data_IF_583603003967
#
_entry.id   IF_583603003967
#
_cell.length_a   1.000
_cell.length_b   1.000
_cell.length_c   1.000
_cell.angle_alpha   90.00
_cell.angle_beta   90.00
_cell.angle_gamma   90.00
#
_symmetry.space_group_name_H-M   'P 1'
#
loop_
_entity.id
_entity.type
_entity.pdbx_description
1 polymer ?
#
# COMPACT_ATOMS: atom_id res chain seq x y z
N UNK A 1 -7.92 -8.64 -18.52
CA UNK A 1 -6.85 -8.68 -17.71
C UNK A 1 -6.06 -9.82 -17.76
N UNK A 2 -5.10 -10.04 -17.11
CA UNK A 2 -4.14 -10.65 -17.45
C UNK A 2 -3.44 -10.78 -15.66
N UNK A 3 -2.61 -11.72 -15.66
CA UNK A 3 -2.18 -11.88 -14.06
C UNK A 3 -1.09 -12.10 -14.77
N UNK A 4 -0.08 -11.19 -14.75
CA UNK A 4 1.80 -11.24 -14.69
C UNK A 4 2.69 -11.84 -13.57
N UNK A 5 3.32 -12.66 -13.66
CA UNK A 5 4.57 -12.88 -12.53
C UNK A 5 5.09 -11.88 -12.21
N UNK A 6 5.25 -11.13 -11.13
CA UNK A 6 6.61 -10.11 -10.50
C UNK A 6 7.67 -10.82 -9.20
N UNK A 7 8.59 -9.75 -9.16
CA UNK A 7 8.97 -10.55 -7.94
C UNK A 7 8.32 -10.61 -6.43
N UNK A 8 7.75 -9.88 -6.71
CA UNK A 8 6.84 -9.82 -5.28
C UNK A 8 5.51 -10.83 -4.93
N UNK A 9 5.10 -11.84 -6.06
CA UNK A 9 4.01 -12.56 -6.29
C UNK A 9 3.28 -12.69 -7.39
N UNK A 10 2.50 -12.50 -7.61
CA UNK A 10 1.49 -12.02 -9.31
C UNK A 10 0.77 -10.65 -9.28
N UNK A 11 0.80 -9.97 -10.13
CA UNK A 11 0.20 -8.94 -10.06
C UNK A 11 -0.54 -8.78 -11.35
N UNK A 12 -1.76 -8.42 -11.28
CA UNK A 12 -3.20 -8.83 -12.22
C UNK A 12 -2.68 -6.83 -12.79
N UNK A 13 -2.53 -6.96 -14.24
CA UNK A 13 -2.95 -6.14 -15.57
C UNK A 13 -3.99 -6.04 -16.44
N UNK A 14 -4.46 -4.97 -16.47
CA UNK A 14 -5.40 -4.35 -18.00
C UNK A 14 -4.35 -4.21 -18.97
N UNK A 15 -3.99 -4.83 -19.78
CA UNK A 15 -3.58 -4.69 -21.02
C UNK A 15 -4.23 -4.28 -22.40
N UNK A 16 -3.90 -3.43 -22.80
CA UNK A 16 -4.62 -2.47 -23.94
C UNK A 16 -4.30 -3.96 -25.13
N UNK A 17 -3.58 -4.13 -25.46
CA UNK A 17 -3.30 -4.86 -27.20
C UNK A 17 -2.15 -6.44 -26.38
N UNK A 18 -2.39 -7.26 -26.01
CA UNK A 18 -1.64 -8.78 -25.87
C UNK A 18 -1.37 -9.07 -26.90
N UNK A 19 -1.74 -8.46 -28.33
CA UNK A 19 -0.69 -9.22 -29.51
C UNK A 19 0.64 -8.45 -30.17
N UNK A 20 0.50 -7.49 -29.86
CA UNK A 20 1.65 -6.66 -29.70
C UNK A 20 2.93 -7.00 -29.21
N UNK A 21 4.45 -6.74 -29.34
CA UNK A 21 5.65 -6.89 -28.51
C UNK A 21 5.65 -6.07 -27.20
N UNK A 22 4.92 -5.03 -27.39
CA UNK A 22 4.58 -4.25 -25.97
C UNK A 22 3.48 -3.61 -26.14
N UNK A 23 2.91 -3.15 -24.76
CA UNK A 23 1.74 -2.70 -24.72
C UNK A 23 1.77 -2.24 -23.37
N UNK A 24 1.11 -0.60 -23.33
CA UNK A 24 0.68 0.13 -22.59
C UNK A 24 -0.70 -1.05 -21.46
N UNK A 25 -0.29 -0.52 -19.93
CA UNK A 25 -1.25 -1.76 -18.93
C UNK A 25 -1.70 -0.79 -17.61
N UNK A 26 -2.09 -1.01 -17.58
CA UNK A 26 -2.77 -0.75 -15.60
C UNK A 26 -2.85 -1.47 -14.88
N UNK A 27 -1.90 -1.31 -13.65
CA UNK A 27 -1.73 -2.40 -12.46
C UNK A 27 -3.17 -2.47 -11.99
N UNK A 28 -4.20 -3.33 -11.77
CA UNK A 28 -5.25 -3.64 -11.22
C UNK A 28 -4.66 -4.14 -9.44
N UNK A 29 -5.08 -2.96 -8.79
CA UNK A 29 -4.97 -2.94 -7.12
C UNK A 29 -6.02 -3.55 -6.30
N UNK A 30 -5.68 -5.01 -6.81
CA UNK A 30 -7.14 -5.72 -5.78
C UNK A 30 -6.62 -6.02 -4.64
N UNK A 31 -5.16 -6.42 -4.52
CA UNK A 31 -4.54 -6.44 -2.79
C UNK A 31 -4.63 -5.16 -2.14
N UNK A 32 -5.59 -4.18 -2.18
CA UNK A 32 -6.25 -2.66 -1.77
C UNK A 32 -7.26 -2.31 -1.74
N UNK A 33 -7.87 -3.06 -2.45
CA UNK A 33 -9.45 -3.02 -1.87
C UNK A 33 -9.76 -2.38 -0.54
N UNK A 34 -10.57 -1.69 -0.43
CA UNK A 34 -10.99 -1.25 0.64
C UNK A 34 -11.82 -1.97 1.05
N UNK A 35 -12.81 -1.90 2.44
CA UNK A 35 -13.67 -2.92 2.97
C UNK A 35 -15.02 -2.77 2.57
N UNK A 36 -15.04 -1.78 1.68
CA UNK A 36 -16.72 -1.25 1.01
C UNK A 36 -16.35 -2.75 -0.61
N UNK A 37 -15.18 -3.33 -0.64
CA UNK A 37 -14.60 -3.91 -1.71
C UNK A 37 -14.49 -3.00 -3.02
N UNK A 38 -14.18 -1.79 -2.56
CA UNK A 38 -13.89 -0.90 -3.60
C UNK A 38 -12.76 -1.23 -3.72
N UNK A 39 -12.24 -1.31 -4.97
CA UNK A 39 -10.90 -1.15 -5.59
C UNK A 39 -10.47 -0.21 -5.97
N UNK A 40 -9.07 0.07 -5.67
CA UNK A 40 -8.71 1.76 -6.08
C UNK A 40 -8.62 1.27 -8.06
N UNK A 41 -8.95 2.36 -8.49
CA UNK A 41 -8.61 2.42 -9.66
C UNK A 41 -7.69 1.86 -10.19
N UNK A 42 -7.54 1.43 -11.63
CA UNK A 42 -5.99 0.58 -11.99
C UNK A 42 -5.52 1.72 -12.47
N UNK A 43 -3.83 1.92 -11.43
CA UNK A 43 -3.02 2.31 -11.96
C UNK A 43 -2.09 2.30 -13.48
N UNK A 44 -1.77 3.69 -14.09
CA UNK A 44 -1.92 3.73 -15.38
C UNK A 44 -0.47 4.04 -15.39
N UNK A 45 0.13 3.52 -16.48
CA UNK A 45 1.59 3.84 -16.89
C UNK A 45 2.68 2.55 -16.96
N UNK A 46 2.26 1.73 -17.31
CA UNK A 46 3.25 0.05 -17.40
C UNK A 46 3.50 -0.01 -18.34
N UNK A 47 4.22 -0.41 -19.18
CA UNK A 47 4.42 -0.96 -20.39
C UNK A 47 4.63 -2.51 -20.14
N UNK A 48 3.87 -3.81 -20.43
CA UNK A 48 4.44 -5.10 -20.61
C UNK A 48 5.21 -5.31 -22.07
N UNK A 49 6.35 -6.06 -21.86
CA UNK A 49 7.04 -6.33 -23.10
C UNK A 49 6.66 -7.65 -23.86
N UNK A 50 6.98 -8.16 -24.95
CA UNK A 50 7.21 -9.53 -25.24
C UNK A 50 8.36 -9.96 -24.24
N UNK A 51 9.09 -10.19 -23.42
CA UNK A 51 10.17 -10.41 -22.87
C UNK A 51 10.14 -11.17 -21.37
N UNK A 52 10.56 -12.08 -21.49
CA UNK A 52 10.62 -13.11 -20.10
C UNK A 52 12.42 -12.95 -19.56
N UNK A 53 12.82 -12.50 -18.04
CA UNK A 53 13.40 -12.08 -17.60
C UNK A 53 13.67 -13.68 -16.81
N UNK A 54 14.63 -14.57 -16.37
CA UNK A 54 14.83 -15.68 -16.39
C UNK A 54 15.95 -15.67 -15.62
N UNK A 55 16.13 -16.27 -13.89
CA UNK A 55 17.00 -16.89 -13.62
C UNK A 55 17.77 -17.95 -13.43
N UNK A 56 18.56 -18.25 -13.73
CA UNK A 56 18.97 -20.09 -13.57
C UNK A 56 20.40 -20.08 -13.10
N UNK A 57 20.31 -21.33 -12.44
CA UNK A 57 21.66 -21.89 -11.22
C UNK A 57 22.77 -22.36 -12.41
N UNK A 58 22.10 -22.95 -13.49
CA UNK A 58 23.05 -23.76 -14.08
C UNK A 58 22.47 -23.75 -15.86
N UNK A 59 23.48 -24.23 -17.03
CA UNK A 59 23.16 -23.98 -17.98
C UNK A 59 21.89 -25.42 -17.94
N UNK A 60 22.08 -26.19 -17.45
CA UNK A 60 20.92 -27.23 -17.75
C UNK A 60 19.49 -26.73 -17.35
N UNK A 61 19.18 -25.85 -16.37
CA UNK A 61 18.11 -24.92 -16.03
C UNK A 61 17.75 -24.03 -17.29
N UNK A 62 18.51 -23.47 -18.04
CA UNK A 62 18.70 -22.36 -19.13
C UNK A 62 18.24 -23.59 -20.31
N UNK A 63 18.99 -24.47 -20.44
CA UNK A 63 18.08 -25.51 -21.59
C UNK A 63 16.56 -26.26 -21.12
N UNK A 64 16.68 -26.23 -20.12
CA UNK A 64 15.31 -26.89 -19.26
C UNK A 64 14.14 -25.30 -19.51
N UNK A 65 14.72 -24.52 -19.25
CA UNK A 65 13.34 -23.40 -19.76
C UNK A 65 13.29 -22.66 -21.18
N UNK A 66 14.48 -23.36 -22.00
CA UNK A 66 14.34 -22.93 -23.00
C UNK A 66 13.70 -24.31 -24.15
N UNK A 67 13.28 -25.23 -23.70
CA UNK A 67 12.88 -26.16 -24.00
C UNK A 67 11.12 -25.94 -23.98
N UNK A 68 10.79 -25.90 -22.85
CA UNK A 68 9.44 -25.01 -22.62
C UNK A 68 8.47 -23.89 -23.65
N UNK A 69 9.55 -23.01 -23.99
CA UNK A 69 9.71 -22.40 -25.12
C UNK A 69 9.53 -22.69 -26.96
N UNK A 70 10.31 -23.63 -26.85
CA UNK A 70 10.10 -24.56 -28.13
C UNK A 70 8.87 -24.98 -27.96
N UNK A 71 7.61 -25.13 -27.54
CA UNK A 71 6.55 -24.84 -28.41
C UNK A 71 5.61 -23.62 -28.59
N UNK A 72 6.27 -22.57 -28.65
CA UNK A 72 6.09 -20.86 -29.04
C UNK A 72 6.39 -20.33 -29.89
N UNK A 73 6.00 -19.20 -30.99
CA UNK A 73 6.71 -18.79 -32.05
C UNK A 73 7.54 -17.74 -31.47
N UNK A 74 8.30 -18.18 -30.97
CA UNK A 74 9.67 -17.10 -30.54
C UNK A 74 10.97 -16.93 -30.76
N UNK A 75 11.23 -15.73 -30.57
CA UNK A 75 12.67 -15.02 -31.01
C UNK A 75 13.88 -15.72 -30.02
N UNK A 76 14.81 -15.33 -30.44
CA UNK A 76 16.31 -15.83 -30.08
C UNK A 76 15.98 -15.03 -28.04
N UNK A 77 16.84 -16.23 -27.75
CA UNK A 77 16.76 -16.11 -26.42
C UNK A 77 18.49 -15.31 -26.32
N UNK A 78 18.53 -14.38 -25.22
CA UNK A 78 19.53 -13.40 -25.28
C UNK A 78 20.19 -13.37 -24.12
N UNK A 79 20.97 -13.80 -23.46
CA UNK A 79 21.75 -13.32 -22.28
C UNK A 79 21.96 -11.98 -22.05
N UNK A 80 21.16 -11.32 -20.38
CA UNK A 80 20.92 -10.39 -20.17
C UNK A 80 22.66 -9.71 -20.04
N UNK A 81 22.48 -8.49 -20.73
CA UNK A 81 24.29 -7.80 -20.73
C UNK A 81 24.67 -7.40 -19.49
N UNK A 82 25.68 -7.86 -19.11
CA UNK A 82 26.13 -7.48 -17.57
C UNK A 82 25.79 -8.03 -16.53
N UNK A 83 24.80 -9.01 -16.78
CA UNK A 83 24.34 -9.68 -15.59
C UNK A 83 24.58 -11.02 -15.99
N UNK A 84 24.96 -11.78 -14.49
CA UNK A 84 25.59 -13.26 -14.51
C UNK A 84 24.11 -14.24 -14.08
N UNK A 85 23.67 -15.54 -14.63
CA UNK A 85 22.76 -15.97 -14.05
C UNK A 85 21.28 -15.49 -14.41
N UNK A 86 20.95 -14.35 -15.40
CA UNK A 86 20.11 -13.70 -16.01
C UNK A 86 20.34 -13.80 -17.45
N UNK A 87 19.01 -14.40 -18.07
CA UNK A 87 18.64 -14.72 -19.37
C UNK A 87 17.33 -13.87 -19.51
N UNK A 88 17.25 -13.44 -20.63
CA UNK A 88 16.27 -12.59 -21.41
C UNK A 88 15.46 -13.63 -22.73
N UNK A 89 14.32 -14.12 -22.94
CA UNK A 89 13.56 -14.78 -23.76
C UNK A 89 13.16 -13.76 -24.02
N UNK A 90 12.95 -13.35 -25.57
CA UNK A 90 11.71 -12.76 -25.97
C UNK A 90 10.83 -13.84 -27.03
N UNK A 91 9.93 -13.79 -26.92
CA UNK A 91 8.62 -14.03 -27.59
C UNK A 91 7.93 -13.62 -28.40
N UNK A 92 6.88 -14.27 -28.88
CA UNK A 92 5.77 -13.31 -30.47
C UNK A 92 5.24 -12.32 -29.71
N UNK A 93 4.98 -12.43 -28.78
CA UNK A 93 3.62 -11.32 -28.28
C UNK A 93 3.40 -10.85 -26.84
N UNK A 94 2.81 -10.04 -25.98
CA UNK A 94 3.03 -9.99 -24.54
C UNK A 94 1.82 -10.90 -24.35
N UNK A 95 1.30 -11.58 -25.11
CA UNK A 95 0.24 -12.78 -24.68
C UNK A 95 1.44 -14.11 -24.37
N UNK A 96 2.16 -14.39 -25.31
CA UNK A 96 3.46 -15.07 -25.21
C UNK A 96 3.81 -15.00 -24.09
N UNK A 97 4.67 -14.24 -23.85
CA UNK A 97 5.49 -13.60 -22.80
C UNK A 97 4.47 -14.34 -21.10
N UNK A 98 3.37 -13.60 -20.78
CA UNK A 98 2.69 -13.99 -19.77
C UNK A 98 2.48 -15.55 -19.47
N UNK A 99 2.31 -16.10 -21.34
CA UNK A 99 1.56 -17.48 -20.44
C UNK A 99 3.35 -18.35 -20.26
N UNK A 100 4.36 -17.94 -21.30
CA UNK A 100 5.67 -18.46 -20.90
C UNK A 100 6.46 -18.20 -19.32
N UNK A 101 5.93 -16.85 -18.77
CA UNK A 101 6.18 -16.25 -17.63
C UNK A 101 5.47 -16.94 -16.39
N UNK A 102 4.21 -17.43 -16.66
CA UNK A 102 3.46 -18.35 -15.40
C UNK A 102 3.44 -19.82 -15.84
N UNK A 103 3.83 -20.35 -16.84
CA UNK A 103 4.11 -21.71 -17.03
C UNK A 103 5.67 -21.91 -16.20
N UNK A 104 6.75 -21.31 -16.78
CA UNK A 104 7.84 -21.18 -15.46
C UNK A 104 8.08 -21.34 -14.29
N UNK A 105 7.35 -20.36 -14.17
CA UNK A 105 6.49 -19.99 -12.72
C UNK A 105 5.77 -21.33 -11.83
N UNK A 106 5.36 -22.28 -12.50
CA UNK A 106 4.32 -23.34 -12.11
C UNK A 106 5.16 -24.62 -12.34
N UNK A 107 6.06 -24.34 -13.12
CA UNK A 107 7.18 -25.69 -13.36
C UNK A 107 8.23 -25.39 -12.06
N UNK A 108 8.41 -24.58 -11.22
CA UNK A 108 9.37 -24.53 -10.60
C UNK A 108 11.14 -25.14 -10.88
N UNK A 109 11.72 -24.62 -12.05
CA UNK A 109 12.61 -25.36 -13.34
C UNK A 109 13.55 -24.24 -12.98
N UNK A 110 13.50 -22.80 -12.50
CA UNK A 110 13.93 -21.55 -12.47
C UNK A 110 14.20 -20.63 -11.28
N UNK A 111 15.00 -20.47 -10.73
CA UNK A 111 15.00 -19.75 -9.54
C UNK A 111 14.22 -18.69 -9.30
N UNK A 112 14.10 -17.89 -10.19
CA UNK A 112 13.30 -16.82 -10.63
C UNK A 112 13.01 -16.39 -11.73
N UNK A 113 11.45 -16.29 -12.46
CA UNK A 113 10.49 -15.75 -13.54
C UNK A 113 10.21 -14.40 -13.51
N UNK A 114 10.58 -13.61 -13.67
CA UNK A 114 9.53 -12.92 -13.90
C UNK A 114 9.05 -12.16 -15.81
N UNK A 115 7.71 -11.28 -15.62
CA UNK A 115 7.65 -10.66 -17.45
C UNK A 115 8.31 -9.07 -16.96
N UNK A 116 9.04 -9.18 -18.34
CA UNK A 116 9.87 -7.73 -18.23
C UNK A 116 8.80 -6.47 -17.99
N UNK A 117 8.40 -5.89 -17.85
CA UNK A 117 7.63 -4.61 -17.51
C UNK A 117 8.41 -3.29 -17.40
N UNK A 118 8.49 -2.40 -18.27
CA UNK A 118 8.83 -0.96 -17.60
C UNK A 118 7.59 0.12 -17.11
N UNK A 119 7.76 0.08 -15.83
CA UNK A 119 7.05 0.17 -14.73
C UNK A 119 6.91 2.01 -14.66
N UNK A 120 5.73 2.26 -14.35
CA UNK A 120 6.00 3.87 -15.06
C UNK A 120 6.90 5.32 -13.87
N UNK A 121 7.78 5.22 -14.88
CA UNK A 121 8.98 6.16 -14.37
C UNK A 121 7.74 7.73 -13.56
N UNK A 122 7.66 7.51 -12.42
CA UNK A 122 7.27 9.04 -11.49
C UNK A 122 7.97 9.93 -11.69
N UNK A 123 8.19 11.13 -13.11
CA UNK A 123 9.21 12.16 -12.40
C UNK A 123 8.65 13.01 -11.07
N UNK A 124 8.96 13.27 -10.42
CA UNK A 124 8.82 12.98 -9.12
C UNK A 124 7.55 14.38 -8.91
N UNK A 125 6.62 13.51 -8.50
CA UNK A 125 5.50 13.75 -7.86
C UNK A 125 5.79 15.26 -7.22
N UNK A 126 4.86 16.21 -7.20
CA UNK A 126 5.22 17.41 -6.12
C UNK A 126 4.90 17.42 -5.33
N UNK A 127 5.85 17.46 -4.38
CA UNK A 127 5.79 17.77 -2.79
C UNK A 127 4.31 18.65 -2.61
N UNK A 128 3.30 17.97 -1.67
CA UNK A 128 2.77 18.84 -0.55
C UNK A 128 3.07 20.17 -0.78
N UNK A 129 1.65 20.72 -1.56
CA UNK A 129 2.02 22.30 -1.71
C UNK A 129 1.27 23.24 -0.43
N UNK A 130 1.22 22.76 1.10
CA UNK A 130 0.80 23.20 2.06
C UNK A 130 1.53 24.38 3.15
N UNK A 131 1.04 25.08 2.93
CA UNK A 131 1.91 26.17 3.53
C UNK A 131 2.94 25.75 4.83
N UNK A 132 2.90 24.83 5.69
CA UNK A 132 3.96 24.55 6.54
C UNK A 132 4.54 22.78 6.36
N UNK A 133 4.08 22.19 5.05
CA UNK A 133 5.00 21.19 4.67
C UNK A 133 6.51 21.57 4.85
N UNK A 134 7.00 22.68 4.58
CA UNK A 134 8.52 22.66 4.49
C UNK A 134 9.27 22.53 6.15
N UNK A 135 8.27 22.59 7.14
CA UNK A 135 8.55 22.78 7.90
C UNK A 135 8.00 21.21 9.26
N UNK A 136 7.81 20.27 7.99
CA UNK A 136 7.19 18.87 8.43
C UNK A 136 8.56 17.92 8.09
N UNK A 137 9.68 18.41 8.79
CA UNK A 137 10.56 17.17 9.20
C UNK A 137 10.57 15.98 9.19
N UNK A 138 9.44 15.41 10.15
CA UNK A 138 8.97 14.06 10.36
C UNK A 138 8.83 13.62 8.96
N UNK A 139 7.87 13.93 7.89
CA UNK A 139 7.94 13.70 6.50
C UNK A 139 9.43 13.50 5.78
N UNK A 140 9.67 14.72 5.61
CA UNK A 140 10.90 15.09 4.70
C UNK A 140 11.95 15.91 5.68
N UNK A 141 13.06 15.46 6.26
CA UNK A 141 14.09 16.07 6.53
C UNK A 141 15.11 16.21 5.57
N UNK A 142 15.34 17.57 4.85
CA UNK A 142 16.57 18.25 4.53
C UNK A 142 17.96 18.46 5.41
N UNK A 143 17.92 18.78 6.32
CA UNK A 143 18.42 19.19 7.51
C UNK A 143 19.66 18.09 7.90
N UNK A 144 18.84 16.82 7.96
CA UNK A 144 19.79 15.46 8.45
C UNK A 144 19.22 14.49 7.78
N UNK A 145 19.93 13.74 7.09
CA UNK A 145 20.11 12.72 6.30
C UNK A 145 19.12 11.48 7.12
N UNK A 146 18.19 10.83 6.65
CA UNK A 146 17.53 9.18 7.26
C UNK A 146 16.98 9.64 8.28
N UNK A 147 16.82 10.69 8.91
CA UNK A 147 15.98 11.28 9.92
C UNK A 147 14.46 11.63 9.82
N UNK A 148 13.96 11.01 9.11
CA UNK A 148 12.42 11.13 8.41
C UNK A 148 11.73 9.81 8.14
N UNK A 149 10.51 9.56 8.10
CA UNK A 149 9.69 8.41 7.91
C UNK A 149 10.02 8.04 6.32
N UNK A 150 10.60 8.72 5.34
CA UNK A 150 10.86 8.45 3.94
C UNK A 150 9.42 8.68 3.19
N UNK A 151 8.73 9.57 3.58
CA UNK A 151 7.36 9.64 2.61
C UNK A 151 7.56 9.78 1.86
N UNK A 152 8.42 10.84 1.16
CA UNK A 152 8.38 10.94 -0.36
C UNK A 152 8.31 9.66 -1.16
N UNK A 153 9.00 8.73 -1.14
CA UNK A 153 9.03 7.41 -1.55
C UNK A 153 8.03 6.63 -1.59
N UNK A 154 6.77 7.04 -0.29
CA UNK A 154 5.53 5.94 -0.87
C UNK A 154 4.63 7.03 -1.42
N UNK A 155 4.72 8.45 -1.68
CA UNK A 155 3.90 8.84 -2.00
C UNK A 155 4.35 9.15 -3.36
N UNK A 156 5.72 8.97 -4.33
CA UNK A 156 5.78 9.12 -5.42
C UNK A 156 5.61 7.33 -6.32
N UNK A 157 5.17 6.84 -5.62
CA UNK A 157 4.61 5.24 -5.53
C UNK A 157 2.93 5.38 -5.44
N UNK A 158 2.42 6.69 -5.50
CA UNK A 158 0.88 6.94 -5.40
C UNK A 158 0.07 6.12 -4.17
N UNK A 159 1.15 5.99 -2.52
CA UNK A 159 0.41 5.86 -1.48
C UNK A 159 0.26 6.85 -0.68
N UNK A 160 -1.15 7.14 -0.56
CA UNK A 160 -1.79 8.31 0.11
C UNK A 160 -2.49 8.26 0.96
N UNK A 161 -2.78 6.64 1.49
CA UNK A 161 -4.00 6.82 2.17
C UNK A 161 -5.16 6.46 1.78
N UNK A 162 -5.35 6.69 0.56
CA UNK A 162 -6.35 6.46 0.02
C UNK A 162 -7.85 5.03 -0.16
N UNK A 163 -8.67 5.04 0.33
CA UNK A 163 -9.56 4.08 0.71
C UNK A 163 -9.44 3.32 2.17
N UNK A 164 -8.75 3.78 2.90
CA UNK A 164 -8.30 4.04 4.27
C UNK A 164 -9.02 4.31 5.42
N UNK A 165 -9.70 4.04 6.04
CA UNK A 165 -10.39 5.10 7.56
C UNK A 165 -9.37 4.65 8.48
N UNK A 166 -9.03 5.45 9.71
CA UNK A 166 -8.56 6.03 10.71
C UNK A 166 -9.01 6.22 11.87
N UNK A 167 -9.20 5.52 12.74
CA UNK A 167 -9.87 5.73 13.91
C UNK A 167 -9.25 6.52 15.00
N UNK A 168 -9.46 7.55 15.27
CA UNK A 168 -8.40 8.08 16.63
C UNK A 168 -9.46 8.24 17.67
N UNK A 169 -9.17 6.91 18.60
CA UNK A 169 -9.92 6.79 20.18
C UNK A 169 -9.12 7.39 21.20
N UNK A 170 -9.77 8.71 21.28
CA UNK A 170 -9.75 9.94 22.10
C UNK A 170 -10.96 10.58 22.68
N UNK A 171 -11.05 11.67 23.32
CA UNK A 171 -12.18 12.82 23.42
C UNK A 171 -13.33 12.88 21.83
N UNK A 172 -12.13 13.02 20.86
CA UNK A 172 -12.98 13.45 19.46
C UNK A 172 -12.00 14.55 19.05
N UNK A 173 -11.87 15.26 18.17
CA UNK A 173 -11.48 15.98 17.31
C UNK A 173 -12.07 17.09 16.73
N UNK A 174 -11.58 18.57 16.32
CA UNK A 174 -12.14 19.07 15.48
C UNK A 174 -12.83 18.61 14.09
N UNK A 175 -13.75 18.10 13.81
CA UNK A 175 -14.36 17.63 13.04
C UNK A 175 -14.43 19.03 11.62
N UNK A 176 -14.50 20.07 12.21
CA UNK A 176 -15.07 21.19 11.42
C UNK A 176 -13.56 21.86 10.88
N UNK A 177 -12.48 21.66 11.58
CA UNK A 177 -10.94 22.18 10.61
C UNK A 177 -10.91 21.96 9.23
N UNK A 178 -10.78 23.22 8.56
CA UNK A 178 -10.40 22.82 7.69
C UNK A 178 -9.35 22.13 7.14
N UNK A 179 -7.86 21.77 7.41
CA UNK A 179 -7.65 20.51 7.71
C UNK A 179 -8.17 19.09 7.38
N UNK A 180 -9.35 19.07 7.75
CA UNK A 180 -9.66 17.97 8.27
C UNK A 180 -10.95 17.05 7.75
N UNK A 181 -11.94 18.50 7.39
CA UNK A 181 -13.03 18.14 7.56
C UNK A 181 -13.80 17.29 6.41
N UNK A 182 -12.92 17.22 5.60
CA UNK A 182 -13.08 16.51 4.12
C UNK A 182 -12.97 15.00 4.58
N UNK A 183 -11.84 14.69 5.32
CA UNK A 183 -11.85 13.22 5.51
C UNK A 183 -12.89 12.86 6.85
N UNK A 184 -13.24 13.39 6.84
CA UNK A 184 -14.14 12.94 8.64
C UNK A 184 -15.80 12.27 7.59
N UNK A 185 -15.39 10.69 8.06
CA UNK A 185 -16.00 9.75 8.20
C UNK A 185 -17.24 9.76 9.40
N UNK A 186 -18.64 10.23 9.19
CA UNK A 186 -19.68 9.54 10.42
C UNK A 186 -19.95 8.37 10.58
N UNK A 187 -19.97 7.58 8.99
CA UNK A 187 -20.64 6.30 9.69
C UNK A 187 -19.55 5.11 10.34
N UNK A 188 -18.18 5.62 10.47
CA UNK A 188 -17.25 4.85 11.07
C UNK A 188 -16.91 5.80 12.34
N UNK A 189 -17.44 6.85 12.65
CA UNK A 189 -17.29 7.46 14.01
C UNK A 189 -17.99 7.59 14.96
N UNK A 190 -17.98 7.36 16.35
CA UNK A 190 -18.71 7.63 17.66
C UNK A 190 -19.22 8.69 18.31
N UNK A 191 -18.96 9.80 17.27
CA UNK A 191 -19.13 11.25 17.85
C UNK A 191 -17.95 11.41 18.99
N UNK A 192 -18.42 12.40 19.52
CA UNK A 192 -17.15 13.09 20.59
C UNK A 192 -17.13 14.68 20.69
N UNK A 193 -16.27 14.85 21.79
CA UNK A 193 -16.21 16.27 21.96
C UNK A 193 -15.18 16.82 20.46
N UNK A 194 -14.18 18.06 20.97
CA UNK A 194 -13.42 18.22 20.53
C UNK A 194 -12.15 18.49 21.20
N UNK A 195 -10.69 18.19 21.23
CA UNK A 195 -10.26 18.09 21.96
C UNK A 195 -8.71 18.37 20.92
N UNK A 196 -7.74 19.56 21.28
CA UNK A 196 -6.94 19.83 20.91
C UNK A 196 -5.74 18.67 20.39
N UNK A 197 -5.73 18.30 21.46
CA UNK A 197 -4.68 16.46 21.22
C UNK A 197 -5.33 15.67 20.47
N UNK A 198 -6.46 15.41 20.72
CA UNK A 198 -6.55 14.31 18.69
C UNK A 198 -7.05 15.46 17.68
N UNK A 199 -7.14 16.47 17.96
CA UNK A 199 -6.91 17.32 16.82
C UNK A 199 -5.83 16.97 16.40
N UNK A 200 -4.12 17.21 16.94
CA UNK A 200 -2.75 17.23 16.52
C UNK A 200 -2.74 15.84 15.71
N UNK A 201 -3.12 14.74 16.94
CA UNK A 201 -3.07 13.47 16.29
C UNK A 201 -3.75 13.53 15.21
N UNK A 202 -4.62 13.66 14.90
CA UNK A 202 -5.28 13.44 13.60
C UNK A 202 -5.17 14.31 12.38
N UNK A 203 -4.45 15.44 12.58
CA UNK A 203 -3.85 16.46 11.76
C UNK A 203 -1.75 15.50 11.48
N UNK A 204 -1.76 14.90 12.20
CA UNK A 204 -0.35 14.51 12.11
C UNK A 204 -0.51 13.15 10.69
N UNK A 205 -1.43 12.25 10.90
CA UNK A 205 -1.71 11.47 9.66
C UNK A 205 -2.46 11.52 8.91
N UNK A 206 -3.55 12.74 9.02
CA UNK A 206 -5.13 12.87 7.91
C UNK A 206 -4.42 14.15 7.63
N UNK A 207 -3.73 15.21 7.73
CA UNK A 207 -4.38 16.73 7.54
C UNK A 207 -4.27 16.29 6.00
N UNK A 208 -5.42 17.54 5.52
CA UNK A 208 -5.53 17.30 4.14
C UNK A 208 -4.54 17.47 3.17
N UNK A 209 -3.99 16.71 2.42
CA UNK A 209 -2.69 17.38 1.70
C UNK A 209 -3.15 18.16 0.15
N UNK A 210 -2.56 19.24 -0.12
CA UNK A 210 -2.44 19.95 -1.80
C UNK A 210 -3.56 21.02 -1.40
N UNK A 211 -3.90 21.07 0.13
CA UNK A 211 -5.56 22.14 -0.36
C UNK A 211 -5.02 23.53 0.06
N UNK A 212 -3.23 23.59 0.22
CA UNK A 212 -2.91 25.25 0.37
C UNK A 212 -3.14 25.64 1.40
N UNK A 213 -3.58 24.73 2.64
CA UNK A 213 -3.95 25.38 3.89
C UNK A 213 -3.11 24.34 4.96
N UNK A 214 -2.17 25.18 6.22
CA UNK A 214 -1.92 24.32 6.83
C UNK A 214 -0.55 23.40 6.61
N UNK A 215 -0.79 21.79 6.77
CA UNK A 215 0.16 20.63 6.88
C UNK A 215 -0.46 19.79 5.96
N UNK A 216 0.65 18.55 5.78
CA UNK A 216 -0.07 17.84 5.19
C UNK A 216 0.02 16.05 6.07
N UNK A 217 -0.91 16.00 6.13
CA UNK A 217 -0.67 14.69 6.52
C UNK A 217 -0.03 13.31 6.10
N UNK A 218 0.46 12.10 6.76
CA UNK A 218 1.10 11.17 6.27
C UNK A 218 0.44 10.22 5.18
N UNK A 219 -0.80 10.26 5.49
CA UNK A 219 -2.00 9.81 4.52
C UNK A 219 -2.92 10.87 4.48
N UNK A 220 -2.64 11.39 3.60
CA UNK A 220 -3.09 12.63 3.43
C UNK A 220 -4.56 12.15 2.63
N UNK A 221 -5.07 11.86 1.62
CA UNK A 221 -5.81 10.46 1.32
C UNK A 221 -7.04 10.15 2.01
N UNK A 222 -6.78 10.04 3.45
CA UNK A 222 -7.34 9.05 3.73
C UNK A 222 -8.92 9.38 4.52
N UNK A 223 -9.73 8.44 4.98
CA UNK A 223 -10.76 9.05 5.78
C UNK A 223 -10.43 8.80 7.38
N UNK A 224 -10.85 9.51 8.25
CA UNK A 224 -10.56 9.58 9.24
C UNK A 224 -11.93 9.96 10.42
N UNK A 225 -12.09 8.73 11.83
CA UNK A 225 -13.29 8.82 12.56
C UNK A 225 -12.66 9.27 13.80
N UNK A 226 -13.92 9.42 14.61
CA UNK A 226 -13.82 9.88 15.71
C UNK A 226 -14.30 8.61 16.87
N UNK A 227 -13.31 7.85 17.75
CA UNK A 227 -13.71 6.61 18.61
C UNK A 227 -13.67 7.31 19.79
N UNK A 228 -14.46 6.73 20.45
CA UNK A 228 -14.63 7.13 21.85
C UNK A 228 -13.50 6.82 23.15
N UNK A 229 -12.51 6.91 24.36
CA UNK A 229 -11.52 7.38 25.15
C UNK A 229 -13.10 7.52 26.36
N UNK A 230 -12.58 6.48 27.06
CA UNK A 230 -13.27 6.64 28.62
C UNK A 230 -13.14 5.00 29.45
N UNK A 231 -13.95 4.84 30.08
CA UNK A 231 -13.93 4.04 31.24
C UNK A 231 -13.61 2.61 30.10
N UNK A 232 -13.64 1.31 30.72
CA UNK A 232 -13.24 0.18 30.39
C UNK A 232 -14.19 -0.48 29.44
N UNK A 233 -15.20 -0.32 29.21
CA UNK A 233 -16.80 -0.34 28.56
C UNK A 233 -16.60 0.58 27.11
N UNK A 234 -16.03 1.61 27.61
CA UNK A 234 -16.12 2.44 26.27
C UNK A 234 -15.28 2.25 25.38
N UNK A 235 -14.00 1.87 25.84
CA UNK A 235 -12.58 1.67 25.97
C UNK A 235 -12.90 -0.18 24.61
N UNK A 236 -12.89 -0.95 25.29
CA UNK A 236 -13.64 -1.98 24.71
C UNK A 236 -14.77 -2.00 23.44
N UNK A 237 -15.83 -1.05 23.82
CA UNK A 237 -16.91 -0.62 22.76
C UNK A 237 -16.26 0.12 21.42
N UNK A 238 -15.28 1.30 21.92
CA UNK A 238 -14.35 2.04 20.88
C UNK A 238 -13.36 0.62 19.67
N UNK A 239 -12.74 0.29 20.57
CA UNK A 239 -11.34 -0.85 19.83
C UNK A 239 -12.66 -1.87 18.95
N UNK A 240 -14.02 -2.65 19.41
CA UNK A 240 -14.63 -2.91 18.02
C UNK A 240 -15.80 -2.28 17.51
N UNK A 241 -15.63 -1.00 17.29
CA UNK A 241 -16.36 0.14 16.46
C UNK A 241 -15.89 0.29 15.17
N UNK A 242 -17.23 -0.64 14.85
CA UNK A 242 -17.43 -0.15 13.13
C UNK A 242 -16.06 -0.99 12.85
N UNK A 243 -15.30 -1.89 12.96
CA UNK A 243 -14.37 -2.39 12.15
C UNK A 243 -14.29 -3.04 10.74
N UNK A 244 -15.30 -3.27 10.18
CA UNK A 244 -16.07 -3.34 9.22
C UNK A 244 -15.79 -1.94 8.77
N UNK A 245 -15.01 -0.72 8.98
CA UNK A 245 -14.83 0.31 8.30
C UNK A 245 -13.59 0.91 9.17
N UNK A 246 -13.53 1.40 10.15
CA UNK A 246 -11.98 1.77 10.74
C UNK A 246 -10.95 0.14 10.68
N UNK A 247 -9.70 0.71 9.78
CA UNK A 247 -8.79 -0.09 9.11
C UNK A 247 -7.56 -0.14 9.88
N UNK A 248 -7.84 1.33 11.11
CA UNK A 248 -6.66 1.43 11.74
C UNK A 248 -7.50 1.99 12.97
N UNK A 249 -6.77 1.91 14.33
CA UNK A 249 -7.38 2.73 15.38
C UNK A 249 -5.82 3.53 15.66
N UNK A 250 -6.09 4.56 16.36
CA UNK A 250 -4.72 5.01 16.87
C UNK A 250 -5.32 5.58 18.35
N UNK A 251 -4.43 4.44 18.93
CA UNK A 251 -4.74 4.91 21.29
C UNK A 251 -3.51 5.86 21.35
N UNK A 252 -3.64 6.91 21.23
CA UNK A 252 -2.06 8.00 22.02
C UNK A 252 -2.47 8.37 23.40
N UNK A 253 -2.95 7.43 24.43
CA UNK A 253 -3.36 7.59 25.41
C UNK A 253 -2.48 6.14 26.37
N UNK A 254 -2.56 6.16 27.46
CA UNK A 254 -2.10 4.91 28.30
C UNK A 254 -2.34 5.36 29.43
N UNK A 255 -1.68 4.82 30.75
CA UNK A 255 -1.97 4.84 31.98
C UNK A 255 -0.64 5.72 32.62
N UNK A 256 -0.91 6.62 33.36
CA UNK A 256 0.55 7.42 33.64
C UNK A 256 1.90 6.73 33.35
N UNK A 257 3.17 7.71 32.74
CA UNK A 257 4.05 7.59 32.56
C UNK A 257 5.25 7.87 34.21
N UNK A 258 4.90 7.21 34.94
CA UNK A 258 5.04 7.36 36.28
C UNK A 258 7.12 6.51 36.07
N UNK A 259 6.90 5.42 35.31
CA UNK A 259 7.98 4.60 35.21
C UNK A 259 7.79 3.17 35.63
N UNK A 260 6.76 3.00 36.43
CA UNK A 260 6.30 1.80 36.86
C UNK A 260 5.44 1.01 36.23
N UNK A 261 5.58 0.04 36.08
CA UNK A 261 5.00 -1.26 35.62
C UNK A 261 3.20 -1.36 36.29
N UNK A 262 2.15 -1.28 35.25
CA UNK A 262 1.31 -1.32 35.90
C UNK A 262 0.43 -2.44 35.27
N UNK A 263 0.98 -3.67 35.93
CA UNK A 263 0.41 -5.37 35.75
C UNK A 263 -1.08 -5.13 36.07
N UNK A 264 -2.06 -5.88 34.55
CA UNK A 264 -3.33 -6.07 34.50
C UNK A 264 -4.22 -4.51 34.72
N UNK A 265 -3.55 -3.66 34.01
CA UNK A 265 -3.82 -2.40 33.69
C UNK A 265 -5.41 -1.88 32.63
N UNK A 266 -5.78 -3.27 32.02
CA UNK A 266 -6.91 -3.59 30.60
C UNK A 266 -7.66 -4.62 31.64
N UNK A 267 -8.77 -4.10 31.81
CA UNK A 267 -9.62 -5.31 31.48
C UNK A 267 -9.91 -6.36 30.76
N UNK A 268 -10.47 -7.70 31.24
CA UNK A 268 -10.83 -8.32 30.35
C UNK A 268 -11.76 -8.38 29.13
N UNK A 269 -12.43 -7.32 29.12
CA UNK A 269 -13.42 -6.56 28.07
C UNK A 269 -12.37 -5.86 26.97
N UNK A 270 -11.64 -5.04 27.68
CA UNK A 270 -10.74 -4.66 26.87
C UNK A 270 -9.79 -5.74 25.71
N UNK A 271 -9.13 -6.40 26.83
CA UNK A 271 -8.46 -7.43 26.43
C UNK A 271 -9.23 -8.59 25.12
N UNK A 272 -10.29 -8.63 25.80
CA UNK A 272 -11.29 -9.44 24.40
C UNK A 272 -11.50 -8.72 22.83
N UNK A 273 -11.72 -7.01 23.37
CA UNK A 273 -11.91 -6.41 22.27
C UNK A 273 -10.62 -6.05 21.29
N UNK A 274 -9.40 -5.90 21.83
CA UNK A 274 -8.49 -6.18 20.99
C UNK A 274 -8.06 -7.21 20.62
N UNK A 275 -8.00 -8.77 21.24
CA UNK A 275 -8.34 -10.15 20.62
C UNK A 275 -9.41 -9.71 19.25
N UNK A 276 -10.52 -9.71 19.49
CA UNK A 276 -11.50 -9.39 18.33
C UNK A 276 -11.45 -8.57 17.04
N UNK A 277 -10.42 -7.11 17.51
CA UNK A 277 -10.27 -6.44 16.54
C UNK A 277 -8.69 -7.60 15.66
N UNK A 278 -8.06 -7.78 15.89
CA UNK A 278 -6.75 -8.12 15.43
C UNK A 278 -7.19 -9.66 14.67
N UNK A 279 -8.28 -10.40 14.93
CA UNK A 279 -8.90 -11.59 14.32
C UNK A 279 -9.89 -11.60 13.77
N UNK A 280 -10.83 -10.27 13.52
CA UNK A 280 -12.12 -10.60 12.80
C UNK A 280 -12.22 -8.98 12.47
N UNK A 281 -11.57 -7.77 12.74
CA UNK A 281 -11.44 -6.63 11.73
C UNK A 281 -10.95 -6.98 10.46
N UNK A 282 -10.98 -6.47 9.46
CA UNK A 282 -10.64 -6.51 7.81
C UNK A 282 -10.73 -7.35 7.32
N UNK A 283 -11.78 -7.91 7.53
CA UNK A 283 -12.29 -9.21 6.76
C UNK A 283 -12.22 -10.51 7.27
N UNK A 284 -11.70 -10.43 8.69
CA UNK A 284 -11.00 -11.75 9.40
C UNK A 284 -9.84 -12.35 9.41
#
# INVERSE_FOLDING_TARGET
MASAPSRTGSEVFIVADQSAATSVAWRVSGDLADKAGVTPEPVPGFVLTNRVIVQTNDRAGLERALRLRAGLRAAPATRSAGVRGFTIIETGSVAEAISLTNELRGAGLVWSVELDIERPRVLRGALPNDPMFPSQWHLRNTSITDADINAEAAWAMGYTGQGVVIGVTEAGFQISHPDLAAHYNAAASQGGGSSSHATSVAGVFGAIGDNGVGVTGLAYNCGISSQLYGSSSQNAAAFTFRNDLNDIKNDSWGPWDTGELWDNYASSTEIQALRDCAELGRGG
#
